data_IF_155425760587
#
_entry.id   IF_155425760587
#
_cell.length_a   1.000
_cell.length_b   1.000
_cell.length_c   1.000
_cell.angle_alpha   90.00
_cell.angle_beta   90.00
_cell.angle_gamma   90.00
#
_symmetry.space_group_name_H-M   'P 1'
#
loop_
_entity.id
_entity.type
_entity.pdbx_description
1 polymer ?
#
# COMPACT_ATOMS: atom_id res chain seq x y z
N UNK A 1 2.49 30.92 5.89
CA UNK A 1 1.76 30.57 5.82
C UNK A 1 1.32 29.47 4.66
N UNK A 2 0.58 28.21 4.94
CA UNK A 2 0.20 27.48 4.34
C UNK A 2 -0.33 27.66 2.83
N UNK A 3 -0.91 27.25 2.23
CA UNK A 3 -2.08 27.77 1.09
C UNK A 3 -2.93 26.78 1.42
N UNK A 4 -4.65 27.40 1.01
CA UNK A 4 -5.82 26.86 1.61
C UNK A 4 -6.04 25.90 0.11
N UNK A 5 -5.28 24.55 0.34
CA UNK A 5 -6.20 23.75 -0.85
C UNK A 5 -7.81 23.74 -0.97
N UNK A 6 -8.32 23.58 -2.31
CA UNK A 6 -9.86 22.96 -2.41
C UNK A 6 -9.54 21.65 -1.63
N UNK A 7 -10.44 21.44 -1.20
CA UNK A 7 -11.43 20.75 0.31
C UNK A 7 -10.68 19.21 -0.50
N UNK A 8 -11.10 18.84 -1.98
CA UNK A 8 -11.11 17.55 -2.44
C UNK A 8 -9.47 17.33 -3.14
N UNK A 9 -8.85 18.48 -3.14
CA UNK A 9 -7.51 18.37 -4.05
C UNK A 9 -5.92 17.64 -3.10
N UNK A 10 -5.54 17.69 -3.77
CA UNK A 10 -3.60 17.73 -3.20
C UNK A 10 -3.51 18.73 -3.92
N UNK A 11 -2.29 20.06 -3.20
CA UNK A 11 -1.60 20.82 -4.21
C UNK A 11 -0.11 20.95 -3.94
N UNK A 12 1.17 19.72 -5.18
CA UNK A 12 2.26 19.78 -4.54
C UNK A 12 2.66 21.22 -5.39
N UNK A 13 4.03 21.09 -4.55
CA UNK A 13 4.70 22.34 -5.00
C UNK A 13 6.44 22.04 -5.54
N UNK A 14 6.75 22.01 -6.00
CA UNK A 14 8.64 22.16 -6.20
C UNK A 14 9.63 22.12 -5.79
N UNK A 15 9.16 23.11 -4.90
CA UNK A 15 10.09 23.86 -3.80
C UNK A 15 9.61 23.76 -1.93
N UNK A 16 10.04 23.31 -0.89
CA UNK A 16 9.78 23.59 0.24
C UNK A 16 8.62 24.31 0.40
N UNK A 17 7.95 24.49 1.94
CA UNK A 17 7.42 25.59 2.22
C UNK A 17 6.35 26.34 1.22
N UNK A 18 5.82 25.69 -0.05
CA UNK A 18 5.07 25.52 -0.71
C UNK A 18 5.14 26.43 -1.72
N UNK A 19 6.59 26.75 -2.28
CA UNK A 19 7.39 27.26 -2.86
C UNK A 19 7.55 26.94 -4.55
N UNK A 20 7.80 27.93 -5.68
CA UNK A 20 8.23 26.67 -6.76
C UNK A 20 6.44 26.74 -7.80
N UNK A 21 6.25 26.33 -8.42
CA UNK A 21 6.19 25.30 -9.38
C UNK A 21 4.32 24.75 -8.58
N UNK A 22 3.18 24.96 -8.83
CA UNK A 22 1.99 24.10 -8.18
C UNK A 22 1.57 23.39 -8.97
N UNK A 23 1.20 21.39 -8.88
CA UNK A 23 0.40 21.36 -9.36
C UNK A 23 -0.65 20.89 -8.68
N UNK A 24 -1.87 20.27 -9.21
CA UNK A 24 -3.26 20.09 -8.17
C UNK A 24 -3.61 18.91 -8.78
N UNK A 25 -4.08 17.94 -8.13
CA UNK A 25 -4.89 16.58 -8.35
C UNK A 25 -5.65 16.27 -7.14
N UNK A 26 -6.94 15.93 -8.11
CA UNK A 26 -7.99 16.07 -7.24
C UNK A 26 -8.36 14.06 -6.59
N UNK A 27 -9.06 13.81 -5.99
CA UNK A 27 -9.25 12.72 -5.21
C UNK A 27 -9.96 12.00 -6.52
N UNK A 28 -9.50 10.58 -6.54
CA UNK A 28 -9.42 9.28 -7.49
C UNK A 28 -7.97 9.20 -8.15
N UNK A 29 -7.54 10.47 -8.62
CA UNK A 29 -6.03 10.67 -9.64
C UNK A 29 -4.94 9.57 -8.55
N UNK A 30 -4.49 8.38 -9.51
CA UNK A 30 -3.21 7.69 -9.25
C UNK A 30 -2.13 8.30 -10.41
N UNK A 31 -1.09 8.68 -9.86
CA UNK A 31 -0.28 9.57 -10.70
C UNK A 31 1.25 9.00 -10.30
N UNK A 32 1.97 8.26 -11.46
CA UNK A 32 2.87 7.96 -11.40
C UNK A 32 4.03 8.91 -12.28
N UNK A 33 4.67 9.50 -11.71
CA UNK A 33 5.89 10.70 -12.15
C UNK A 33 7.15 9.93 -13.00
N UNK A 34 7.29 8.83 -13.05
CA UNK A 34 8.48 7.61 -13.75
C UNK A 34 8.09 7.70 -15.23
N UNK A 35 8.67 7.67 -16.23
CA UNK A 35 9.96 8.66 -16.27
C UNK A 35 9.63 10.39 -16.12
N UNK A 36 8.93 10.68 -15.98
CA UNK A 36 8.66 12.15 -16.47
C UNK A 36 8.98 13.18 -15.86
N UNK A 37 9.16 14.43 -16.37
CA UNK A 37 9.83 15.56 -15.84
C UNK A 37 9.42 15.82 -14.52
N UNK A 38 8.56 15.63 -13.89
CA UNK A 38 8.15 15.64 -12.35
C UNK A 38 8.93 14.89 -11.59
N UNK A 39 9.18 13.80 -11.89
CA UNK A 39 10.07 12.78 -11.10
C UNK A 39 10.68 13.17 -10.15
N UNK A 40 10.77 12.99 -8.48
CA UNK A 40 11.43 13.60 -7.47
C UNK A 40 11.16 15.16 -7.48
N UNK A 41 10.28 15.83 -8.03
CA UNK A 41 10.42 17.49 -8.06
C UNK A 41 9.27 18.10 -7.09
N UNK A 42 8.44 16.83 -6.41
CA UNK A 42 8.04 17.60 -5.34
C UNK A 42 8.59 17.96 -4.08
N UNK A 43 8.38 18.39 -3.40
CA UNK A 43 8.91 19.17 -1.83
C UNK A 43 7.97 19.37 -1.01
N UNK A 44 6.91 19.57 -1.19
CA UNK A 44 5.45 20.33 -0.37
C UNK A 44 4.23 19.77 -1.05
N UNK A 45 3.42 19.89 -0.10
CA UNK A 45 1.98 19.68 -0.40
C UNK A 45 1.51 20.11 0.61
N UNK A 46 -0.28 20.96 0.00
CA UNK A 46 -1.01 21.15 1.00
C UNK A 46 -2.43 20.38 0.41
N UNK A 47 -2.98 20.11 1.77
CA UNK A 47 -3.85 18.83 1.45
C UNK A 47 -5.30 19.11 1.97
N UNK A 48 -6.11 19.20 1.12
CA UNK A 48 -7.63 19.96 1.16
C UNK A 48 -8.60 18.82 2.43
N UNK A 49 -9.09 18.92 3.26
CA UNK A 49 -9.55 18.94 4.46
C UNK A 49 -10.62 17.60 4.05
N UNK A 50 -10.90 17.49 2.74
CA UNK A 50 -11.60 16.07 2.44
C UNK A 50 -10.70 15.05 1.45
N UNK A 51 -9.51 15.31 1.79
CA UNK A 51 -8.85 14.62 0.89
C UNK A 51 -7.22 14.07 1.87
N UNK A 52 -6.71 13.04 1.42
CA UNK A 52 -5.41 12.57 2.17
C UNK A 52 -4.85 11.71 0.81
N UNK A 53 -3.34 11.75 0.57
CA UNK A 53 -2.64 12.07 -0.02
C UNK A 53 -2.14 10.50 0.59
N UNK A 54 -2.07 9.28 -0.18
CA UNK A 54 -0.83 7.99 -0.20
C UNK A 54 0.52 8.45 -0.80
N UNK A 55 1.49 8.50 -0.41
CA UNK A 55 2.90 8.53 -1.27
C UNK A 55 3.78 7.18 -0.83
N UNK A 56 4.34 7.25 -2.35
CA UNK A 56 5.32 6.65 -2.49
C UNK A 56 6.91 7.17 -2.70
N UNK A 57 8.04 6.67 -2.82
CA UNK A 57 9.08 7.07 -2.85
C UNK A 57 9.42 6.20 -4.53
N UNK A 58 9.23 5.01 -4.74
CA UNK A 58 9.29 4.61 -5.90
C UNK A 58 8.20 4.10 -6.82
N UNK A 59 8.12 4.03 -8.14
CA UNK A 59 6.92 4.35 -9.28
C UNK A 59 6.32 3.02 -9.35
N UNK A 60 6.64 1.57 -8.59
CA UNK A 60 6.03 0.42 -7.93
C UNK A 60 5.42 0.46 -7.07
N UNK A 61 4.84 1.75 -6.30
CA UNK A 61 4.78 1.99 -5.17
C UNK A 61 5.29 0.73 -4.00
N UNK A 62 6.49 0.87 -3.96
CA UNK A 62 7.65 0.50 -3.09
C UNK A 62 8.32 1.97 -2.52
N UNK A 63 9.28 1.31 -1.71
CA UNK A 63 9.97 2.05 -0.48
C UNK A 63 9.93 2.63 0.16
N UNK A 64 10.07 4.11 0.53
CA UNK A 64 9.28 4.64 1.84
C UNK A 64 8.00 5.21 1.38
N UNK A 65 7.00 4.93 2.14
CA UNK A 65 5.57 5.63 2.42
C UNK A 65 5.09 6.10 3.58
N UNK A 66 4.29 7.13 2.98
CA UNK A 66 3.53 8.31 3.86
C UNK A 66 1.82 8.38 3.41
N UNK A 67 1.25 8.40 4.75
CA UNK A 67 -0.09 9.05 4.76
C UNK A 67 -0.14 10.67 4.71
N UNK A 68 -0.71 11.67 4.29
CA UNK A 68 -0.75 12.81 3.85
C UNK A 68 -1.70 13.55 4.25
N UNK A 69 -2.44 13.63 5.58
CA UNK A 69 -3.37 13.76 6.20
C UNK A 69 -3.86 15.98 5.74
N UNK A 70 -2.89 16.45 5.40
CA UNK A 70 -2.62 17.75 5.97
C UNK A 70 -1.59 18.20 5.40
N UNK A 71 -1.25 19.73 5.75
CA UNK A 71 -0.26 20.63 4.60
C UNK A 71 1.33 20.17 5.25
N UNK A 72 2.20 19.40 4.22
CA UNK A 72 3.22 18.98 4.31
C UNK A 72 4.15 20.09 4.12
N UNK A 73 5.26 20.70 5.24
CA UNK A 73 5.94 21.72 4.61
C UNK A 73 7.49 21.29 3.67
N UNK A 74 7.79 19.76 3.72
CA UNK A 74 8.88 19.53 3.40
C UNK A 74 8.30 17.72 3.47
N UNK A 75 8.70 17.24 2.59
CA UNK A 75 8.54 15.90 1.64
C UNK A 75 9.83 14.92 1.44
N UNK A 76 11.29 15.83 2.08
CA UNK A 76 12.08 15.12 2.26
C UNK A 76 12.27 13.39 3.09
N UNK A 77 11.41 13.41 3.87
CA UNK A 77 11.74 11.87 4.37
C UNK A 77 10.85 10.85 3.54
N UNK A 78 10.25 11.24 2.55
CA UNK A 78 9.83 10.43 1.49
C UNK A 78 11.52 10.29 0.47
N UNK A 79 12.45 10.50 1.13
CA UNK A 79 13.56 10.41 -0.25
C UNK A 79 13.29 10.28 -2.02
N UNK A 80 12.54 10.91 -2.40
CA UNK A 80 12.25 11.26 -3.56
C UNK A 80 10.95 10.66 -3.86
N UNK A 81 9.51 11.55 -4.12
CA UNK A 81 8.72 11.22 -4.64
C UNK A 81 8.45 10.64 -5.85
N UNK A 82 7.94 9.30 -5.79
CA UNK A 82 7.68 8.95 -7.39
C UNK A 82 6.34 8.39 -8.14
N UNK A 83 5.57 8.13 -6.99
CA UNK A 83 4.01 7.75 -7.08
C UNK A 83 3.41 8.51 -5.91
N UNK A 84 2.34 8.78 -6.36
CA UNK A 84 1.05 9.12 -5.16
C UNK A 84 -0.31 8.90 -5.35
N UNK A 85 -1.06 8.62 -4.86
CA UNK A 85 -2.91 8.72 -4.74
C UNK A 85 -3.64 9.77 -3.87
N UNK A 86 -4.47 10.42 -4.42
CA UNK A 86 -5.30 10.85 -3.39
C UNK A 86 -6.38 10.66 -3.24
N UNK A 87 -7.10 10.27 -2.35
CA UNK A 87 -8.12 9.57 -1.81
C UNK A 87 -8.90 10.24 -0.96
N UNK A 88 -10.29 10.02 -0.76
CA UNK A 88 -10.67 10.48 0.02
C UNK A 88 -10.64 10.69 1.81
N UNK A 89 -10.63 11.84 2.68
CA UNK A 89 -9.79 11.69 4.27
C UNK A 89 -10.04 10.18 4.96
N UNK A 90 -11.21 9.83 4.83
CA UNK A 90 -11.50 8.20 5.73
C UNK A 90 -10.77 7.40 4.75
N UNK A 91 -10.47 7.44 4.23
CA UNK A 91 -9.61 6.31 2.93
C UNK A 91 -8.43 5.78 4.08
N UNK A 92 -8.45 3.68 4.18
CA UNK A 92 -7.79 3.40 5.15
C UNK A 92 -6.44 3.14 3.59
N UNK A 93 -5.26 2.38 4.40
CA UNK A 93 -4.37 1.73 3.73
C UNK A 93 -4.06 0.61 3.79
N UNK A 94 -4.44 -0.74 3.59
CA UNK A 94 -4.47 -1.57 3.53
C UNK A 94 -2.70 -2.09 3.57
N UNK A 95 -1.90 -2.41 4.43
CA UNK A 95 -0.80 -2.85 4.40
C UNK A 95 0.04 -4.05 4.59
N UNK A 96 0.59 -4.92 3.51
CA UNK A 96 1.13 -6.14 4.22
C UNK A 96 2.71 -6.62 4.39
N UNK A 97 3.13 -7.29 5.04
CA UNK A 97 4.56 -7.69 5.32
C UNK A 97 4.49 -8.94 5.08
N UNK A 98 4.98 -10.18 4.49
CA UNK A 98 4.99 -11.11 3.64
C UNK A 98 5.79 -11.95 5.00
N UNK A 99 5.98 -13.11 5.25
CA UNK A 99 6.75 -14.09 6.05
C UNK A 99 6.60 -15.45 5.65
N UNK A 100 7.87 -16.02 5.71
CA UNK A 100 8.17 -17.77 5.35
C UNK A 100 8.19 -18.15 7.00
N UNK A 101 7.53 -19.70 7.55
CA UNK A 101 7.64 -20.16 8.12
C UNK A 101 8.09 -21.93 7.74
N UNK A 102 8.15 -21.78 6.61
CA UNK A 102 8.36 -23.23 6.05
C UNK A 102 10.23 -23.94 5.79
N UNK A 103 10.61 -22.78 6.51
CA UNK A 103 12.13 -23.08 6.30
C UNK A 103 12.92 -22.78 4.84
N UNK A 104 11.50 -22.51 4.15
CA UNK A 104 12.12 -21.69 2.43
C UNK A 104 13.64 -20.84 2.56
N UNK A 105 14.24 -21.32 1.62
CA UNK A 105 15.32 -20.27 1.19
C UNK A 105 15.26 -18.51 0.94
N UNK A 106 16.22 -18.00 1.28
CA UNK A 106 16.23 -16.56 0.57
C UNK A 106 15.31 -15.94 -0.53
N UNK A 107 13.83 -15.57 -0.35
CA UNK A 107 12.99 -15.02 -1.80
C UNK A 107 12.37 -16.43 -2.02
N UNK A 108 12.69 -17.75 -1.57
CA UNK A 108 11.99 -18.60 -2.25
C UNK A 108 10.78 -18.18 -2.54
N UNK A 109 9.72 -18.06 -1.63
CA UNK A 109 8.58 -18.01 -2.01
C UNK A 109 8.16 -16.09 -2.16
N UNK A 110 6.92 -16.26 -2.82
CA UNK A 110 6.54 -15.00 -3.56
C UNK A 110 5.06 -15.07 -3.04
N UNK A 111 4.14 -13.95 -2.25
CA UNK A 111 3.22 -13.83 -2.32
C UNK A 111 2.44 -12.20 -3.33
N UNK A 112 2.04 -12.52 -4.53
CA UNK A 112 1.59 -11.91 -5.10
C UNK A 112 0.25 -11.20 -5.13
N UNK A 113 0.01 -9.88 -4.88
CA UNK A 113 -0.75 -9.44 -5.07
C UNK A 113 -1.77 -8.71 -6.18
N UNK A 114 -2.59 -8.86 -6.64
CA UNK A 114 -3.24 -8.32 -7.52
C UNK A 114 -4.76 -7.39 -7.21
N UNK A 115 -4.06 -5.95 -6.22
CA UNK A 115 -5.02 -4.94 -5.80
C UNK A 115 -5.62 -4.20 -7.12
N UNK A 116 -6.78 -4.47 -7.31
CA UNK A 116 -7.54 -3.68 -8.44
C UNK A 116 -7.13 -1.71 -8.43
N UNK A 117 -7.12 -1.42 -7.31
CA UNK A 117 -6.57 0.03 -6.86
C UNK A 117 -5.58 0.73 -6.91
N UNK A 118 -4.95 -0.45 -6.47
CA UNK A 118 -3.35 -0.13 -5.88
C UNK A 118 -2.54 -0.36 -7.00
N UNK A 119 -2.74 -1.44 -7.96
CA UNK A 119 -2.16 -2.45 -8.80
C UNK A 119 -1.45 -3.89 -7.83
N UNK A 120 -1.08 -4.40 -8.72
CA UNK A 120 -0.15 -5.77 -8.07
C UNK A 120 1.28 -5.58 -7.58
N UNK A 121 0.89 -6.00 -6.83
CA UNK A 121 2.76 -6.15 -5.89
C UNK A 121 2.67 -7.53 -5.71
N UNK A 122 4.65 -7.82 -5.78
CA UNK A 122 5.19 -9.14 -5.42
C UNK A 122 5.83 -8.52 -4.17
N UNK A 123 5.26 -9.45 -3.00
CA UNK A 123 6.32 -9.54 -1.71
C UNK A 123 6.78 -10.80 -1.91
N UNK A 124 8.00 -10.53 -1.06
CA UNK A 124 9.22 -11.38 -0.98
C UNK A 124 9.56 -11.84 0.41
N UNK A 125 9.63 -13.43 1.04
CA UNK A 125 9.78 -13.34 2.57
C UNK A 125 11.51 -12.46 2.52
N UNK A 126 11.35 -11.19 3.50
CA UNK A 126 12.95 -11.22 3.55
C UNK A 126 13.33 -12.31 4.66
N UNK A 127 15.08 -12.00 4.65
CA UNK A 127 16.13 -12.77 4.65
C UNK A 127 16.11 -12.72 6.42
N UNK A 128 15.79 -12.01 7.07
CA UNK A 128 15.18 -11.93 8.89
C UNK A 128 13.75 -11.59 8.53
N UNK A 129 13.02 -12.72 9.65
CA UNK A 129 11.72 -12.32 10.03
C UNK A 129 11.49 -10.86 10.42
N UNK A 130 12.16 -10.54 10.96
CA UNK A 130 12.38 -8.85 11.60
C UNK A 130 12.23 -8.05 10.57
N UNK A 131 13.09 -8.21 9.33
CA UNK A 131 13.46 -7.22 7.95
C UNK A 131 12.38 -6.58 7.13
N UNK A 132 11.46 -7.30 7.58
CA UNK A 132 10.12 -7.01 6.15
C UNK A 132 9.58 -5.82 6.19
N UNK A 133 9.67 -5.69 4.96
CA UNK A 133 8.71 -3.47 4.73
C UNK A 133 7.53 -4.06 4.56
N UNK A 134 6.62 -2.92 5.02
CA UNK A 134 4.97 -2.76 5.03
C UNK A 134 5.06 -2.23 3.95
N UNK A 135 3.94 -3.17 2.84
CA UNK A 135 3.50 -2.88 1.23
C UNK A 135 2.15 -2.63 1.13
N UNK A 136 2.34 -1.32 0.17
CA UNK A 136 0.71 -1.36 0.43
C UNK A 136 0.13 -2.57 -0.84
N UNK A 137 -0.82 -2.62 0.11
CA UNK A 137 -2.00 -3.99 -0.79
C UNK A 137 -3.11 -3.93 -1.24
N UNK A 138 -3.61 -2.77 -1.15
CA UNK A 138 -4.97 -2.07 -1.29
C UNK A 138 -5.61 -0.95 -0.44
N UNK A 139 -6.62 -0.43 -0.62
CA UNK A 139 -6.97 0.59 0.39
C UNK A 139 -8.89 0.21 0.62
N UNK A 140 -9.45 0.97 1.18
CA UNK A 140 -10.90 0.97 1.93
C UNK A 140 -11.13 2.60 2.79
N UNK A 141 -12.64 2.67 2.18
CA UNK A 141 -13.03 3.61 2.71
C UNK A 141 -13.89 3.24 4.08
N UNK A 142 -13.92 3.88 5.32
CA UNK A 142 -14.27 3.88 6.35
C UNK A 142 -16.07 3.92 5.50
N UNK A 143 -16.56 2.51 6.53
CA UNK A 143 -17.80 2.35 5.88
C UNK A 143 -18.46 2.17 4.36
N UNK A 144 -16.89 1.67 3.17
CA UNK A 144 -17.29 1.43 2.35
C UNK A 144 -17.60 0.16 2.26
N UNK A 145 -17.74 -0.54 0.64
CA UNK A 145 -18.12 -1.95 0.47
C UNK A 145 -16.94 -2.92 0.69
N UNK A 146 -16.67 -3.79 1.10
CA UNK A 146 -15.75 -5.10 1.24
C UNK A 146 -14.83 -4.86 0.11
N UNK A 147 -13.89 -5.29 -0.12
CA UNK A 147 -13.04 -5.19 -0.46
C UNK A 147 -12.03 -6.68 -1.46
N UNK A 148 -12.20 -7.37 -2.23
CA UNK A 148 -11.84 -8.77 -2.59
C UNK A 148 -10.64 -8.43 -3.15
N UNK A 149 -9.38 -8.96 -3.07
CA UNK A 149 -7.92 -9.07 -3.99
C UNK A 149 -7.37 -10.32 -4.19
N UNK A 150 -7.33 -10.34 -5.41
CA UNK A 150 -6.62 -12.06 -5.57
C UNK A 150 -5.02 -11.98 -4.92
N UNK A 151 -5.01 -13.40 -4.48
CA UNK A 151 -3.78 -13.69 -3.86
C UNK A 151 -2.76 -15.06 -4.67
N UNK A 152 -1.62 -15.11 -4.97
CA UNK A 152 -0.99 -16.26 -5.47
C UNK A 152 0.21 -16.10 -4.85
N UNK A 153 0.69 -17.40 -4.02
CA UNK A 153 1.91 -17.85 -3.82
C UNK A 153 2.60 -19.05 -4.44
N UNK A 154 4.03 -18.11 -4.53
CA UNK A 154 4.62 -18.98 -5.97
C UNK A 154 6.32 -19.69 -5.19
N UNK A 155 6.13 -20.96 -5.23
CA UNK A 155 7.77 -21.45 -5.59
C UNK A 155 8.44 -20.88 -6.46
N UNK A 156 9.35 -19.94 -6.35
CA UNK A 156 10.13 -18.85 -7.43
C UNK A 156 11.36 -19.60 -8.04
N UNK A 157 11.70 -20.59 -7.19
CA UNK A 157 12.63 -21.66 -7.21
C UNK A 157 12.54 -22.70 -8.62
N UNK A 158 11.15 -23.01 -8.02
CA UNK A 158 10.52 -24.45 -8.89
C UNK A 158 9.67 -23.40 -9.98
N UNK A 159 9.40 -22.57 -9.73
CA UNK A 159 7.99 -21.60 -10.92
C UNK A 159 6.75 -22.17 -10.32
N UNK A 160 6.59 -23.45 -9.55
CA UNK A 160 5.25 -24.16 -8.98
C UNK A 160 4.19 -22.86 -7.93
N UNK A 161 3.00 -22.72 -8.32
CA UNK A 161 1.99 -22.10 -7.22
C UNK A 161 1.82 -23.25 -5.96
N UNK A 162 2.26 -22.53 -4.94
CA UNK A 162 1.93 -23.47 -3.54
C UNK A 162 0.17 -23.01 -3.64
N UNK A 163 -0.21 -21.82 -3.68
CA UNK A 163 -1.61 -22.02 -3.64
C UNK A 163 -1.86 -20.51 -4.33
N UNK A 164 -3.53 -20.76 -4.99
CA UNK A 164 -4.43 -18.98 -5.62
C UNK A 164 -5.51 -18.92 -4.83
N UNK A 165 -5.46 -18.13 -4.33
CA UNK A 165 -6.84 -17.80 -3.77
C UNK A 165 -7.11 -15.96 -3.75
N UNK A 166 -8.23 -15.72 -2.70
CA UNK A 166 -8.10 -14.42 -2.65
C UNK A 166 -8.18 -14.02 -0.82
N UNK A 167 -8.05 -13.19 -0.80
CA UNK A 167 -8.11 -12.04 0.44
C UNK A 167 -9.55 -11.17 0.22
N UNK A 168 -10.63 -11.03 1.81
CA UNK A 168 -11.47 -10.32 1.51
C UNK A 168 -11.12 -9.33 3.32
N UNK A 169 -11.20 -7.82 2.79
CA UNK A 169 -11.19 -7.08 3.22
C UNK A 169 -12.60 -6.28 3.89
N UNK A 170 -12.76 -6.27 4.88
CA UNK A 170 -14.06 -5.35 5.36
C UNK A 170 -14.07 -4.22 6.31
N UNK A 171 -14.34 -3.31 6.30
CA UNK A 171 -14.18 -2.12 7.78
C UNK A 171 -15.03 -2.65 8.78
N UNK A 172 -14.78 -2.62 9.92
CA UNK A 172 -15.05 -2.68 11.73
C UNK A 172 -15.31 -1.48 11.95
N UNK A 173 -16.89 -0.80 11.99
CA UNK A 173 -16.57 0.71 12.36
C UNK A 173 -16.69 0.38 13.71
N UNK A 174 -17.14 -0.81 14.76
CA UNK A 174 -16.78 -1.05 16.15
C UNK A 174 -15.59 -0.47 16.60
N UNK A 175 -14.64 -1.27 15.81
CA UNK A 175 -13.33 -1.16 16.42
C UNK A 175 -12.43 -0.35 16.00
N UNK A 176 -13.16 0.49 14.59
CA UNK A 176 -12.31 1.08 13.71
C UNK A 176 -11.45 0.81 12.92
N UNK A 177 -11.12 -0.54 12.41
CA UNK A 177 -10.44 -1.23 11.57
C UNK A 177 -10.49 -1.54 10.84
N UNK A 178 -9.55 -1.90 10.00
CA UNK A 178 -10.07 -2.99 8.92
C UNK A 178 -9.76 -4.70 9.37
N UNK A 179 -10.60 -5.35 8.89
CA UNK A 179 -11.02 -6.78 9.46
C UNK A 179 -10.46 -7.44 7.90
N UNK A 180 -9.76 -8.66 8.19
CA UNK A 180 -9.58 -9.62 6.86
C UNK A 180 -10.34 -10.62 7.42
N UNK A 181 -11.84 -10.99 6.69
CA UNK A 181 -12.51 -12.19 6.46
C UNK A 181 -11.61 -13.30 5.77
N UNK A 182 -11.75 -14.80 6.62
CA UNK A 182 -10.48 -15.84 5.96
C UNK A 182 -11.94 -17.18 5.66
N UNK A 183 -12.04 -16.79 4.05
CA UNK A 183 -13.38 -17.39 3.38
C UNK A 183 -12.74 -18.78 3.02
N UNK A 184 -13.44 -19.02 2.46
CA UNK A 184 -12.90 -20.69 1.83
C UNK A 184 -11.91 -20.58 0.35
N UNK A 185 -11.70 -19.26 -0.01
CA UNK A 185 -10.72 -19.22 -1.44
C UNK A 185 -9.69 -18.33 -0.57
N UNK A 186 -9.42 -18.48 0.86
CA UNK A 186 -8.66 -18.10 1.71
C UNK A 186 -7.57 -19.20 1.48
N UNK A 187 -6.13 -18.66 1.16
CA UNK A 187 -5.24 -19.75 0.82
C UNK A 187 -5.21 -20.77 2.25
N UNK A 188 -5.33 -21.88 2.81
CA UNK A 188 -4.82 -22.57 4.14
C UNK A 188 -3.44 -22.39 4.09
N UNK A 189 -2.52 -22.17 3.28
CA UNK A 189 -1.01 -22.02 3.64
C UNK A 189 -0.60 -20.93 4.26
N UNK A 190 -1.32 -20.12 4.44
CA UNK A 190 -1.28 -18.64 4.81
C UNK A 190 -1.77 -18.43 6.38
N UNK A 191 -1.19 -17.74 7.04
CA UNK A 191 -1.77 -17.46 8.36
C UNK A 191 -2.04 -15.60 8.33
N UNK A 192 -2.25 -15.25 9.10
CA UNK A 192 -2.60 -13.59 9.39
C UNK A 192 -2.44 -13.16 10.48
N UNK A 193 -1.46 -11.90 10.74
CA UNK A 193 -1.69 -11.80 12.01
C UNK A 193 -1.87 -9.98 12.02
N UNK A 194 -2.74 -9.36 12.98
CA UNK A 194 -2.46 -7.85 12.77
C UNK A 194 -1.98 -7.43 13.57
N UNK A 195 -1.30 -6.51 12.95
CA UNK A 195 -0.06 -5.28 13.18
C UNK A 195 -1.10 -4.16 14.10
N UNK A 196 -1.65 -3.72 13.33
CA UNK A 196 -2.29 -2.25 13.08
C UNK A 196 -3.85 -2.22 12.62
N UNK A 197 -4.55 -1.34 12.76
CA UNK A 197 -5.51 -1.05 12.22
C UNK A 197 -5.83 -1.79 10.90
N UNK A 198 -5.25 -1.16 10.17
CA UNK A 198 -4.87 -1.66 8.61
C UNK A 198 -3.63 -2.42 8.34
N UNK A 199 -3.12 -3.01 9.44
CA UNK A 199 -1.43 -3.15 8.73
C UNK A 199 -1.62 -5.12 9.35
N UNK A 200 -1.07 -5.85 8.07
CA UNK A 200 -1.12 -7.51 8.88
C UNK A 200 0.13 -8.27 8.61
N UNK A 201 0.76 -8.64 8.92
CA UNK A 201 1.71 -9.53 8.95
C UNK A 201 1.16 -10.92 8.18
N UNK A 202 1.43 -10.87 6.80
CA UNK A 202 0.93 -12.43 6.65
C UNK A 202 2.21 -13.74 6.32
N UNK A 203 2.07 -15.47 6.68
CA UNK A 203 3.07 -15.85 7.19
C UNK A 203 2.65 -17.29 6.16
N UNK A 204 3.44 -17.29 5.77
CA UNK A 204 3.43 -18.91 4.84
C UNK A 204 3.99 -20.01 6.19
N UNK A 205 2.61 -20.97 6.17
CA UNK A 205 3.09 -21.54 7.32
C UNK A 205 2.70 -23.00 6.73
N UNK A 206 2.66 -22.99 5.48
CA UNK A 206 2.73 -24.61 4.43
C UNK A 206 3.38 -24.40 3.34
N UNK A 207 4.03 -24.89 2.82
CA UNK A 207 4.38 -25.10 1.61
C UNK A 207 4.21 -26.23 0.62
N UNK A 208 3.24 -26.61 0.96
CA UNK A 208 2.33 -28.01 0.27
C UNK A 208 1.27 -27.63 -0.25
N UNK A 209 1.11 -27.79 -2.28
CA UNK A 209 0.80 -26.86 -2.47
C UNK A 209 -0.69 -27.48 -2.44
N UNK A 210 -1.58 -26.57 -2.87
CA UNK A 210 -3.34 -26.75 -2.54
C UNK A 210 -3.84 -28.03 -3.41
N UNK A 211 -4.38 -29.36 -3.17
CA UNK A 211 -4.65 -30.26 -4.23
C UNK A 211 -5.87 -29.63 -4.94
#
# INVERSE_FOLDING_TARGET
MAPTAASTEAWFYTQENYGGSKNSYKIGEDINLYPGSLNDKFNSVAVGSEAKVLAWQHDNASGNYAELTGDTASLKFIGGLTRFKVVEDDTRAIAFRFRDATGGGQRQYSLKIDAADVGAITLYAPDDADDGEWNLVGTIREEGPPVTTAVYIRDERSGVYVAVGSVFFQWNSGAKQVDIVENDNFPKQLSIERADASKFVVTLTSNEPSA
#
